data_IF_524223710882
#
_entry.id   IF_524223710882
#
_cell.length_a   1.000
_cell.length_b   1.000
_cell.length_c   1.000
_cell.angle_alpha   90.00
_cell.angle_beta   90.00
_cell.angle_gamma   90.00
#
_symmetry.space_group_name_H-M   'P 1'
#
loop_
_entity.id
_entity.type
_entity.pdbx_description
1 polymer ?
#
# COMPACT_ATOMS: atom_id res chain seq x y z
N UNK A 1 -18.05 12.18 -1.59
CA UNK A 1 -17.77 12.09 -2.78
C UNK A 1 -18.57 10.82 -3.45
N UNK A 2 -18.41 10.84 -4.77
CA UNK A 2 -19.51 10.25 -5.58
C UNK A 2 -19.43 8.50 -5.28
N UNK A 3 -20.37 7.82 -5.45
CA UNK A 3 -20.61 6.47 -4.74
C UNK A 3 -19.94 5.51 -5.50
N UNK A 4 -19.50 5.74 -6.52
CA UNK A 4 -18.64 4.76 -7.37
C UNK A 4 -17.43 5.08 -7.30
N UNK A 5 -16.63 6.08 -6.92
CA UNK A 5 -15.37 6.43 -6.13
C UNK A 5 -15.34 5.70 -4.78
N UNK A 6 -16.40 5.52 -3.92
CA UNK A 6 -15.93 5.07 -2.63
C UNK A 6 -15.64 3.42 -3.53
N UNK A 7 -16.66 2.77 -3.96
CA UNK A 7 -16.76 1.11 -4.65
C UNK A 7 -15.09 1.53 -5.55
N UNK A 8 -14.92 2.45 -6.03
CA UNK A 8 -13.48 2.49 -6.38
C UNK A 8 -11.77 2.17 -5.43
N UNK A 9 -12.31 3.09 -4.77
CA UNK A 9 -11.46 2.85 -3.67
C UNK A 9 -11.65 1.68 -2.75
N UNK A 10 -12.30 1.01 -2.31
CA UNK A 10 -12.72 -0.21 -1.82
C UNK A 10 -12.47 -1.28 -2.05
N UNK A 11 -12.73 -1.25 -3.75
CA UNK A 11 -12.36 -2.89 -4.68
C UNK A 11 -11.27 -2.97 -4.67
N UNK A 12 -10.78 -4.48 -4.28
CA UNK A 12 -9.03 -4.27 -4.40
C UNK A 12 -8.88 -5.79 -5.57
N UNK A 13 -9.92 -6.26 -6.29
CA UNK A 13 -9.82 -6.99 -7.72
C UNK A 13 -9.31 -5.61 -9.21
N UNK A 14 -8.20 -5.58 -9.45
CA UNK A 14 -7.89 -4.99 -10.60
C UNK A 14 -8.50 -5.03 -11.52
N UNK A 15 -9.34 -5.94 -12.10
CA UNK A 15 -10.44 -5.92 -13.35
C UNK A 15 -11.53 -5.17 -12.81
N UNK A 16 -12.28 -5.32 -11.70
CA UNK A 16 -13.03 -4.73 -11.48
C UNK A 16 -13.05 -3.08 -10.93
N UNK A 17 -11.65 -2.50 -10.85
CA UNK A 17 -11.22 -1.55 -10.42
C UNK A 17 -11.36 -0.62 -12.02
N UNK A 18 -10.51 -1.43 -12.93
CA UNK A 18 -10.30 -0.89 -14.40
C UNK A 18 -11.72 -1.04 -15.33
N UNK A 19 -13.10 -1.71 -15.29
CA UNK A 19 -14.04 -1.19 -15.09
C UNK A 19 -14.75 -0.10 -14.88
N UNK A 20 -15.08 0.20 -13.66
CA UNK A 20 -15.41 1.49 -12.78
C UNK A 20 -14.85 2.57 -13.35
N UNK A 21 -13.27 2.81 -13.71
CA UNK A 21 -12.72 3.83 -14.44
C UNK A 21 -13.14 3.60 -15.81
N UNK A 22 -13.42 2.69 -16.69
CA UNK A 22 -13.70 2.76 -18.19
C UNK A 22 -15.48 2.75 -17.99
N UNK A 23 -16.32 2.71 -17.19
CA UNK A 23 -17.63 2.96 -17.29
C UNK A 23 -17.87 4.78 -17.00
N UNK A 24 -17.19 5.13 -16.11
CA UNK A 24 -17.21 6.42 -15.50
C UNK A 24 -16.16 7.07 -16.18
N UNK A 25 -15.49 7.24 -17.19
CA UNK A 25 -14.55 7.92 -17.76
C UNK A 25 -15.70 9.46 -18.60
N UNK A 26 -15.57 10.67 -18.15
CA UNK A 26 -16.11 11.33 -18.82
C UNK A 26 -15.14 12.19 -20.21
N UNK A 27 -16.03 13.09 -20.86
CA UNK A 27 -15.12 13.51 -22.41
C UNK A 27 -14.37 14.12 -21.82
N UNK A 28 -14.39 14.75 -20.69
CA UNK A 28 -13.74 16.21 -19.89
C UNK A 28 -13.17 15.89 -18.87
N UNK A 29 -11.93 15.40 -19.13
CA UNK A 29 -11.19 14.70 -17.17
C UNK A 29 -11.17 15.93 -16.69
N UNK A 30 -11.56 16.58 -15.34
CA UNK A 30 -10.93 16.35 -14.24
C UNK A 30 -9.85 16.35 -14.12
N UNK A 31 -8.77 17.62 -13.56
CA UNK A 31 -8.05 17.48 -12.62
C UNK A 31 -7.62 16.06 -12.09
N UNK A 32 -8.86 15.93 -11.21
CA UNK A 32 -8.58 14.66 -10.09
C UNK A 32 -9.05 13.55 -11.16
N UNK A 33 -9.55 13.49 -12.04
CA UNK A 33 -9.79 12.40 -13.10
C UNK A 33 -8.35 12.15 -13.72
N UNK A 34 -7.50 12.92 -14.42
CA UNK A 34 -6.55 12.95 -14.75
C UNK A 34 -5.67 12.30 -13.51
N UNK A 35 -5.40 13.05 -12.79
CA UNK A 35 -4.40 12.38 -11.22
C UNK A 35 -4.93 10.25 -11.27
N UNK A 36 -6.28 10.03 -10.99
CA UNK A 36 -6.74 8.79 -10.73
C UNK A 36 -6.00 8.15 -11.95
N UNK A 37 -6.46 8.29 -12.87
CA UNK A 37 -5.69 7.36 -14.28
C UNK A 37 -3.94 7.76 -14.43
N UNK A 38 -3.59 8.45 -14.03
CA UNK A 38 -2.31 8.44 -13.40
C UNK A 38 -1.60 7.40 -12.53
N UNK A 39 -2.51 7.38 -11.33
CA UNK A 39 -1.83 6.56 -10.66
C UNK A 39 -2.00 5.03 -10.96
N UNK A 40 -3.60 4.76 -11.99
CA UNK A 40 -3.62 4.09 -12.19
C UNK A 40 -3.00 2.94 -13.06
N UNK A 41 -2.46 3.99 -13.97
CA UNK A 41 -1.28 3.65 -15.19
C UNK A 41 -0.15 3.39 -14.76
N UNK A 42 0.43 3.95 -13.44
CA UNK A 42 1.38 3.89 -12.92
C UNK A 42 1.64 2.57 -11.89
N UNK A 43 0.30 2.17 -11.03
CA UNK A 43 -0.04 0.66 -10.58
C UNK A 43 0.35 -0.46 -11.77
N UNK A 44 -0.39 -0.24 -12.57
CA UNK A 44 -1.29 -1.69 -13.56
C UNK A 44 -0.77 -1.51 -15.02
N UNK A 45 -0.22 -0.28 -15.18
CA UNK A 45 0.09 0.13 -16.76
C UNK A 45 -1.44 0.35 -17.46
N UNK A 46 -1.14 0.51 -18.87
CA UNK A 46 -1.88 1.01 -19.80
C UNK A 46 -3.33 0.01 -20.01
N UNK A 47 -2.51 -1.65 -19.89
CA UNK A 47 -3.53 -2.72 -20.40
C UNK A 47 -4.23 -3.54 -19.44
N UNK A 48 -4.39 -4.33 -19.97
CA UNK A 48 -4.69 -5.62 -18.41
C UNK A 48 -3.72 -5.52 -17.37
N UNK A 49 -4.36 -5.50 -15.57
CA UNK A 49 -3.71 -5.59 -15.28
C UNK A 49 -2.87 -6.57 -14.77
N UNK A 50 -1.53 -6.42 -14.65
CA UNK A 50 -0.48 -8.34 -14.64
C UNK A 50 0.05 -8.33 -12.85
N UNK A 51 0.34 -6.91 -13.26
CA UNK A 51 1.08 -7.31 -11.90
C UNK A 51 0.88 -5.67 -10.93
N UNK A 52 0.80 -5.19 -9.51
CA UNK A 52 0.61 -4.10 -8.61
C UNK A 52 2.31 -4.16 -8.61
N UNK A 53 2.31 -2.35 -9.27
CA UNK A 53 3.67 -2.14 -8.87
C UNK A 53 3.54 -1.51 -7.38
N UNK A 54 2.23 -0.82 -6.80
CA UNK A 54 2.55 -0.59 -5.36
C UNK A 54 2.86 -1.36 -4.66
N UNK A 55 2.22 -2.29 -4.52
CA UNK A 55 2.40 -3.86 -3.43
C UNK A 55 3.72 -3.72 -3.95
N UNK A 56 4.46 -4.09 -5.26
CA UNK A 56 5.91 -4.29 -5.43
C UNK A 56 6.87 -3.14 -4.75
N UNK A 57 6.27 -2.14 -4.22
CA UNK A 57 7.20 -0.68 -3.50
C UNK A 57 7.12 -1.04 -2.07
N UNK A 58 6.18 -1.72 -1.67
CA UNK A 58 5.80 -2.55 -0.43
C UNK A 58 7.13 -3.38 0.06
N UNK A 59 7.12 -4.60 -1.14
CA UNK A 59 7.69 -5.40 -0.95
C UNK A 59 9.55 -5.00 -0.59
N UNK A 60 9.76 -3.86 -1.79
CA UNK A 60 11.07 -3.14 -1.64
C UNK A 60 11.13 -2.65 -0.54
N UNK A 61 10.14 -2.09 0.16
CA UNK A 61 10.38 -2.00 1.92
C UNK A 61 10.58 -2.65 2.58
N UNK A 62 10.32 -3.93 2.50
CA UNK A 62 10.12 -4.66 3.49
C UNK A 62 11.54 -5.44 3.58
N UNK A 63 11.91 -5.60 1.46
CA UNK A 63 13.41 -5.93 1.32
C UNK A 63 14.31 -5.38 2.27
N UNK A 64 14.65 -3.80 2.53
CA UNK A 64 15.40 -3.22 2.99
C UNK A 64 15.45 -3.53 4.30
N UNK A 65 14.33 -3.80 5.31
CA UNK A 65 14.77 -3.79 6.51
C UNK A 65 15.02 -5.52 6.86
N UNK A 66 14.40 -6.40 5.79
CA UNK A 66 15.16 -7.95 6.22
C UNK A 66 16.36 -7.87 5.38
N UNK A 67 16.93 -7.39 4.57
CA UNK A 67 18.17 -7.64 3.69
C UNK A 67 19.50 -7.55 4.85
N UNK A 68 19.40 -7.10 6.28
CA UNK A 68 20.68 -6.74 7.27
C UNK A 68 20.81 -5.73 7.20
N UNK A 69 22.28 -5.27 7.95
CA UNK A 69 23.03 -3.57 8.03
C UNK A 69 23.41 -3.54 6.56
N UNK A 70 23.97 -3.93 5.95
CA UNK A 70 25.02 -3.55 4.60
C UNK A 70 24.15 -3.38 3.82
N UNK A 71 24.45 -1.93 2.86
CA UNK A 71 23.68 -1.39 1.80
C UNK A 71 24.77 -1.29 0.33
N UNK A 72 25.48 -2.35 0.36
CA UNK A 72 26.44 -2.08 -1.02
C UNK A 72 25.88 -1.61 -2.14
N UNK A 73 26.53 -0.19 -2.36
CA UNK A 73 25.95 0.48 -3.47
C UNK A 73 24.68 1.14 -3.54
N UNK A 74 24.69 1.45 -2.33
CA UNK A 74 23.13 2.41 -2.43
C UNK A 74 21.83 2.04 -2.60
N UNK A 75 21.62 0.95 -2.75
CA UNK A 75 20.42 -0.01 -3.25
C UNK A 75 19.57 0.14 -2.50
N UNK A 76 19.44 0.03 -1.53
CA UNK A 76 18.23 0.33 -0.68
C UNK A 76 17.51 1.79 -0.65
N UNK A 77 18.57 2.73 -0.60
CA UNK A 77 18.31 4.26 -0.72
C UNK A 77 17.74 4.80 -2.30
N UNK A 78 18.02 3.65 -3.08
CA UNK A 78 17.57 3.88 -4.25
C UNK A 78 15.87 3.29 -4.51
N UNK A 79 15.96 2.17 -4.05
CA UNK A 79 14.56 1.50 -4.05
C UNK A 79 13.43 2.11 -3.36
N UNK A 80 13.62 3.31 -2.01
CA UNK A 80 13.16 3.96 -1.22
C UNK A 80 12.91 5.25 -1.97
N UNK A 81 13.86 5.71 -2.73
CA UNK A 81 13.23 6.80 -3.50
C UNK A 81 12.41 6.40 -4.57
N UNK A 82 12.57 5.25 -5.36
CA UNK A 82 11.45 4.80 -6.38
C UNK A 82 10.13 4.05 -5.58
N UNK A 83 9.77 3.66 -4.60
CA UNK A 83 9.08 3.71 -3.38
C UNK A 83 8.11 5.28 -3.50
N UNK A 84 9.01 6.60 -2.33
CA UNK A 84 8.18 7.89 -3.13
C UNK A 84 7.82 8.35 -4.11
N UNK A 85 8.79 8.19 -4.97
CA UNK A 85 8.01 8.43 -6.53
C UNK A 85 6.46 7.98 -7.04
N UNK A 86 6.87 6.86 -6.89
CA UNK A 86 5.58 5.63 -7.52
C UNK A 86 4.58 5.53 -6.59
N UNK A 87 4.56 6.29 -5.47
CA UNK A 87 3.30 6.10 -4.21
C UNK A 87 2.83 7.53 -4.57
N UNK A 88 3.69 8.43 -5.10
CA UNK A 88 3.49 9.59 -5.45
C UNK A 88 3.54 10.54 -3.66
N UNK A 89 4.47 9.94 -3.13
CA UNK A 89 4.59 10.71 -1.61
C UNK A 89 5.94 12.19 -1.63
N UNK A 90 6.23 12.20 -2.51
CA UNK A 90 7.30 13.21 -3.12
C UNK A 90 5.99 14.38 -2.86
N UNK A 91 6.96 15.71 -2.11
CA UNK A 91 5.81 16.93 -1.85
C UNK A 91 4.84 16.74 -1.56
N UNK A 92 3.98 15.40 -0.80
CA UNK A 92 3.06 15.11 -0.67
C UNK A 92 2.05 16.45 0.29
N UNK A 93 2.85 16.72 1.32
CA UNK A 93 2.09 17.43 1.83
C UNK A 93 1.89 19.29 0.90
N UNK A 94 2.49 19.29 0.27
CA UNK A 94 2.91 20.48 -0.79
C UNK A 94 1.43 20.47 -1.98
N UNK A 95 1.14 19.64 -2.17
CA UNK A 95 -0.33 19.16 -3.25
C UNK A 95 -1.63 19.76 -2.67
N UNK A 96 -2.21 19.98 -3.57
CA UNK A 96 -3.64 20.06 -3.19
C UNK A 96 -4.27 19.28 -2.34
N UNK A 97 -5.13 19.57 -1.56
CA UNK A 97 -5.95 18.94 -0.76
C UNK A 97 -6.46 17.77 -1.33
N UNK A 98 -7.33 17.90 -2.33
CA UNK A 98 -8.07 17.06 -3.23
C UNK A 98 -7.02 15.66 -3.37
N UNK A 99 -5.97 17.07 -4.22
CA UNK A 99 -5.29 15.70 -4.84
C UNK A 99 -4.70 15.03 -3.42
N UNK A 100 -4.31 14.93 -2.15
CA UNK A 100 -3.54 14.64 -1.08
C UNK A 100 -4.54 13.70 -0.66
N UNK A 101 -5.75 13.57 -1.00
CA UNK A 101 -7.13 13.14 -0.55
C UNK A 101 -7.06 11.72 -1.80
N UNK A 102 -7.14 11.88 -2.90
CA UNK A 102 -7.17 10.55 -3.92
C UNK A 102 -5.73 9.87 -3.61
N UNK A 103 -4.66 10.60 -3.17
CA UNK A 103 -3.22 9.87 -3.26
C UNK A 103 -3.57 9.11 -1.99
N UNK A 104 -3.86 9.50 -0.95
CA UNK A 104 -4.37 8.69 0.66
C UNK A 104 -4.98 7.71 0.47
N UNK A 105 -6.58 7.59 -0.74
CA UNK A 105 -7.10 6.79 -0.85
C UNK A 105 -6.86 5.37 -1.92
N UNK A 106 -5.64 5.99 -2.92
CA UNK A 106 -4.99 4.73 -3.36
C UNK A 106 -4.19 4.25 -2.56
N UNK A 107 -2.98 4.30 -1.91
CA UNK A 107 -2.28 4.24 -0.22
C UNK A 107 -3.46 3.42 0.44
N UNK A 108 -4.07 3.24 0.95
CA UNK A 108 -5.81 2.98 1.84
C UNK A 108 -5.62 1.63 1.18
N UNK A 109 -6.43 1.78 -0.16
CA UNK A 109 -6.26 0.41 -1.46
C UNK A 109 -4.97 -0.46 -1.15
N UNK A 110 -4.02 0.07 -1.44
CA UNK A 110 -2.75 -0.84 -1.19
C UNK A 110 -2.82 -1.26 -0.28
N UNK A 111 -2.52 -1.18 0.89
CA UNK A 111 -2.46 -1.71 2.27
C UNK A 111 -3.73 -2.50 2.18
N UNK A 112 -4.56 -1.95 1.95
CA UNK A 112 -6.11 -3.53 1.91
C UNK A 112 -5.40 -4.69 0.77
N UNK A 113 -5.25 -3.84 0.07
CA UNK A 113 -4.80 -5.77 -1.10
C UNK A 113 -3.77 -6.13 -0.49
N UNK A 114 -2.50 -5.44 0.03
CA UNK A 114 -1.54 -6.34 0.68
C UNK A 114 -2.01 -6.89 1.65
N UNK A 115 -2.75 -6.70 2.98
CA UNK A 115 -3.89 -7.82 3.74
C UNK A 115 -4.10 -8.56 3.27
N UNK A 116 -4.63 -8.32 2.41
CA UNK A 116 -5.76 -9.27 1.13
C UNK A 116 -4.77 -10.27 0.67
N UNK A 117 -3.40 -10.11 -0.05
CA UNK A 117 -2.72 -10.88 -0.83
C UNK A 117 -1.94 -11.57 0.58
N UNK A 118 -1.53 -11.19 1.55
CA UNK A 118 -0.98 -11.73 2.79
C UNK A 118 -2.13 -12.93 3.58
N UNK A 119 -2.89 -12.58 3.96
CA UNK A 119 -4.19 -13.31 4.85
C UNK A 119 -4.33 -14.49 3.42
N UNK A 120 -4.74 -14.21 2.23
CA UNK A 120 -4.58 -15.27 1.12
C UNK A 120 -3.24 -16.21 1.14
N UNK A 121 -3.04 -15.94 1.73
CA UNK A 121 -0.96 -17.11 1.15
C UNK A 121 -0.98 -18.36 2.29
N UNK A 122 -0.90 -19.04 1.91
CA UNK A 122 -0.19 -19.89 2.89
C UNK A 122 0.62 -19.80 3.44
N UNK A 123 1.59 -19.15 3.38
CA UNK A 123 2.29 -18.71 4.01
C UNK A 123 2.25 -18.04 5.58
N UNK A 124 1.41 -17.26 5.28
CA UNK A 124 1.05 -16.56 6.60
C UNK A 124 -0.61 -17.41 7.50
N UNK A 125 -1.12 -18.18 6.87
CA UNK A 125 -2.10 -18.86 7.77
C UNK A 125 -1.80 -20.20 8.00
N UNK A 126 -0.86 -20.76 7.63
CA UNK A 126 -0.25 -22.12 8.03
C UNK A 126 0.73 -22.07 9.13
N UNK A 127 0.65 -23.16 10.35
CA UNK A 127 1.34 -23.11 11.51
C UNK A 127 2.67 -23.81 10.30
N UNK A 128 4.07 -23.40 11.29
CA UNK A 128 5.24 -24.20 11.21
C UNK A 128 4.79 -25.54 10.11
N UNK A 129 5.40 -25.92 8.98
CA UNK A 129 5.42 -26.98 8.77
C UNK A 129 3.95 -27.32 7.48
N UNK A 130 3.53 -26.03 7.12
CA UNK A 130 2.28 -26.76 7.37
C UNK A 130 0.56 -27.32 7.79
N UNK A 131 1.00 -27.11 8.96
CA UNK A 131 0.19 -28.48 9.73
C UNK A 131 -1.19 -27.83 10.56
N UNK A 132 -1.73 -27.09 9.71
CA UNK A 132 -3.29 -26.51 10.54
C UNK A 132 -3.28 -25.23 10.39
N UNK A 133 -4.47 -24.28 11.01
CA UNK A 133 -4.07 -23.19 10.46
C UNK A 133 -4.19 -22.14 11.53
N UNK A 134 -3.42 -21.04 11.55
CA UNK A 134 -3.43 -20.41 12.73
C UNK A 134 -4.73 -19.84 12.86
N UNK A 135 -4.65 -19.13 13.94
CA UNK A 135 -6.16 -18.12 14.87
C UNK A 135 -6.17 -16.98 13.84
N UNK A 136 -6.98 -16.10 13.45
CA UNK A 136 -7.52 -14.99 13.35
C UNK A 136 -6.36 -13.63 13.84
N UNK A 137 -6.29 -14.24 15.46
CA UNK A 137 -5.24 -13.63 16.25
C UNK A 137 -4.07 -13.59 16.06
N UNK A 138 -3.61 -14.82 15.61
CA UNK A 138 -1.90 -14.87 15.05
C UNK A 138 -1.87 -14.31 13.69
N UNK A 139 -2.95 -14.20 13.00
CA UNK A 139 -2.90 -13.91 11.41
C UNK A 139 -2.95 -12.54 11.43
N UNK A 140 -3.54 -11.40 12.23
CA UNK A 140 -3.70 -9.99 12.97
C UNK A 140 -2.25 -10.11 13.64
N UNK A 141 -1.57 -10.51 14.16
CA UNK A 141 -0.39 -10.08 14.72
C UNK A 141 1.04 -10.48 13.92
N UNK A 142 0.81 -11.59 12.42
CA UNK A 142 1.81 -11.69 12.24
C UNK A 142 1.68 -10.79 10.53
N UNK A 143 0.20 -10.08 10.51
CA UNK A 143 0.33 -8.58 9.84
C UNK A 143 0.75 -7.80 10.29
N UNK A 144 0.08 -7.24 11.34
CA UNK A 144 0.42 -6.02 11.91
C UNK A 144 2.23 -6.04 11.80
N UNK A 145 3.23 -6.95 12.35
CA UNK A 145 4.79 -7.11 12.37
C UNK A 145 5.32 -6.68 10.83
N UNK A 146 4.35 -7.65 9.82
CA UNK A 146 5.10 -7.33 8.47
C UNK A 146 4.77 -5.79 7.99
N UNK A 147 3.78 -4.96 8.64
CA UNK A 147 3.16 -3.60 7.77
C UNK A 147 3.80 -3.04 8.81
N UNK A 148 4.48 -2.94 10.08
CA UNK A 148 5.34 -2.20 11.38
C UNK A 148 6.84 -2.21 10.30
N UNK A 149 6.98 -3.53 10.08
CA UNK A 149 8.35 -3.43 9.50
C UNK A 149 8.81 -2.92 7.86
N UNK A 150 7.18 -2.57 7.02
CA UNK A 150 7.49 -1.73 5.61
C UNK A 150 7.46 -0.58 5.88
N UNK A 151 6.37 0.29 7.14
CA UNK A 151 5.72 1.51 7.12
C UNK A 151 6.34 2.43 8.11
N UNK A 152 7.26 1.71 9.19
CA UNK A 152 8.14 2.23 10.24
C UNK A 152 9.52 1.85 10.52
N UNK A 153 9.65 0.66 10.52
CA UNK A 153 11.11 0.36 10.42
C UNK A 153 11.88 0.55 9.04
N UNK A 154 10.96 0.41 7.95
CA UNK A 154 11.89 0.88 6.46
C UNK A 154 12.21 2.05 6.80
N UNK A 155 11.27 2.73 6.36
CA UNK A 155 11.49 4.69 6.59
C UNK A 155 12.21 5.06 7.55
N UNK A 156 12.36 4.34 9.07
CA UNK A 156 13.44 4.55 10.34
C UNK A 156 14.68 4.09 9.79
N UNK A 157 14.70 2.94 9.21
CA UNK A 157 16.40 3.05 8.64
C UNK A 157 17.19 3.84 8.27
N UNK A 158 15.87 4.49 7.05
CA UNK A 158 16.17 5.23 6.58
C UNK A 158 16.41 6.94 6.45
N UNK A 159 16.13 7.36 7.74
CA UNK A 159 15.85 8.44 8.22
C UNK A 159 15.17 9.38 7.11
N UNK A 160 13.86 8.66 6.65
CA UNK A 160 12.93 9.30 5.50
C UNK A 160 11.08 9.06 6.29
N UNK A 161 10.84 8.98 7.88
CA UNK A 161 9.78 8.71 8.42
C UNK A 161 9.01 10.14 7.81
N UNK A 162 9.53 11.14 7.46
CA UNK A 162 8.62 12.19 7.16
C UNK A 162 7.97 11.68 5.61
N UNK A 163 8.76 11.75 4.59
CA UNK A 163 8.42 11.47 3.65
C UNK A 163 7.05 10.39 3.16
N UNK A 164 7.68 9.06 4.02
CA UNK A 164 6.34 8.03 4.47
C UNK A 164 5.44 8.31 5.13
N UNK A 165 4.93 9.43 5.99
CA UNK A 165 4.11 10.01 6.86
C UNK A 165 3.33 9.34 6.34
N UNK A 166 2.37 9.83 4.94
CA UNK A 166 1.14 9.39 4.32
C UNK A 166 1.14 8.39 3.82
N UNK A 167 2.31 7.37 4.06
CA UNK A 167 1.63 5.88 4.02
C UNK A 167 1.73 5.14 5.24
N UNK A 168 2.65 5.44 5.90
CA UNK A 168 2.27 5.48 7.71
C UNK A 168 0.47 5.34 8.52
N UNK A 169 0.40 6.68 8.07
CA UNK A 169 -1.14 6.81 8.30
C UNK A 169 -2.13 6.06 7.51
N UNK A 170 -2.26 5.79 5.97
CA UNK A 170 -2.83 4.97 5.48
C UNK A 170 -3.04 3.26 5.92
N UNK A 171 -2.01 2.90 6.04
CA UNK A 171 -1.65 1.69 6.62
C UNK A 171 -2.33 1.71 8.15
N UNK A 172 -2.12 2.32 8.91
CA UNK A 172 -2.84 2.74 9.94
C UNK A 172 -4.30 2.80 10.36
N UNK A 173 -4.86 3.18 9.81
CA UNK A 173 -6.47 3.22 9.20
C UNK A 173 -6.87 1.70 8.38
N UNK A 174 -6.15 1.28 7.48
CA UNK A 174 -7.08 0.33 7.16
C UNK A 174 -6.53 -1.02 8.10
N UNK A 175 -5.33 -1.08 8.77
CA UNK A 175 -5.36 -2.50 9.61
C UNK A 175 -6.70 -1.88 10.81
N UNK A 176 -6.86 -0.73 11.40
CA UNK A 176 -7.80 -0.55 12.06
C UNK A 176 -9.21 -1.15 11.97
N UNK A 177 -9.38 -0.66 10.41
CA UNK A 177 -11.00 -1.36 9.69
C UNK A 177 -10.60 -2.68 10.01
N UNK A 178 -10.01 -3.27 9.59
CA UNK A 178 -9.62 -5.01 9.27
C UNK A 178 -9.44 -5.75 10.38
N UNK A 179 -8.89 -5.14 11.59
CA UNK A 179 -8.51 -5.92 12.32
C UNK A 179 -8.58 -4.96 13.45
N UNK A 180 -9.93 -4.25 13.92
CA UNK A 180 -10.95 -3.45 14.68
C UNK A 180 -9.90 -4.18 16.16
N UNK A 181 -9.56 -3.35 17.38
CA UNK A 181 -9.28 -3.33 18.45
C UNK A 181 -7.66 -4.01 18.99
N UNK A 182 -7.31 -4.51 17.57
CA UNK A 182 -5.50 -5.09 17.74
C UNK A 182 -4.64 -4.45 16.87
N UNK A 183 -5.24 -2.82 17.06
CA UNK A 183 -4.21 -1.96 16.87
C UNK A 183 -2.76 -2.12 17.52
N UNK A 184 -2.62 -2.46 19.12
CA UNK A 184 -1.29 -3.17 19.88
C UNK A 184 -0.08 -3.71 19.12
N UNK A 185 -0.82 -4.86 18.03
CA UNK A 185 0.34 -5.95 17.59
C UNK A 185 1.09 -4.39 16.62
N UNK A 186 0.65 -3.72 16.26
CA UNK A 186 1.70 -2.34 15.38
C UNK A 186 2.45 -2.14 16.74
N UNK A 187 3.73 -2.36 16.26
CA UNK A 187 4.94 -1.24 16.78
C UNK A 187 5.24 -0.31 15.50
N UNK A 188 4.71 0.61 16.28
CA UNK A 188 4.87 2.22 16.10
C UNK A 188 6.12 2.67 16.93
N UNK A 189 7.10 3.57 15.87
CA UNK A 189 8.19 4.16 16.14
C UNK A 189 7.81 5.37 16.61
#
# INVERSE_FOLDING_TARGET
MEDWLINYYEQTDPLKRQQMLLENKNETMSEEDKLRMKLWETRYGKGKPRKDMFVGYLMNLKYIVESGSMDLGGRKKKLAIEAILGLNLYEFERKPKTQQEIIFLELKNTCRKYIEISTGGRGFTSVIFGMGQLSDESIAGKIAEQISRIVFDAPHSLRMEKEFEPLQRAALEVFREIYPNREHFLKKR
#
